data_IF_186631710531
#
_entry.id   IF_186631710531
#
_cell.length_a   1.000
_cell.length_b   1.000
_cell.length_c   1.000
_cell.angle_alpha   90.00
_cell.angle_beta   90.00
_cell.angle_gamma   90.00
#
_symmetry.space_group_name_H-M   'P 1'
#
loop_
_entity.id
_entity.type
_entity.pdbx_description
1 polymer ?
#
# COMPACT_ATOMS: atom_id res chain seq x y z
N UNK A 1 23.05 -2.71 -2.38
CA UNK A 1 21.13 -3.40 -2.08
C UNK A 1 20.50 -3.17 -3.12
N UNK A 2 19.67 -4.80 -3.56
CA UNK A 2 18.93 -5.14 -4.98
C UNK A 2 17.31 -4.91 -4.73
N UNK A 3 16.53 -4.53 -5.00
CA UNK A 3 14.73 -4.73 -4.95
C UNK A 3 14.68 -5.70 -4.60
N UNK A 4 15.26 -6.85 -4.68
CA UNK A 4 14.95 -8.59 -4.20
C UNK A 4 15.53 -8.65 -2.75
N UNK A 5 16.44 -7.58 -1.98
CA UNK A 5 16.66 -7.83 -0.97
C UNK A 5 15.95 -6.82 -0.12
N UNK A 6 15.33 -6.09 -0.62
CA UNK A 6 14.05 -4.92 -0.43
C UNK A 6 12.91 -5.60 0.45
N UNK A 7 12.51 -6.44 -0.34
CA UNK A 7 11.52 -7.23 -0.34
C UNK A 7 11.51 -8.40 0.71
N UNK A 8 12.61 -8.87 0.70
CA UNK A 8 13.21 -9.90 1.45
C UNK A 8 13.16 -9.58 2.93
N UNK A 9 13.99 -8.50 3.23
CA UNK A 9 13.74 -7.88 4.78
C UNK A 9 12.71 -6.60 4.86
N UNK A 10 11.50 -6.65 4.06
CA UNK A 10 10.52 -5.50 4.13
C UNK A 10 10.65 -4.02 4.12
N UNK A 11 12.01 -3.43 3.64
CA UNK A 11 12.31 -2.54 3.96
C UNK A 11 11.99 -2.00 2.27
N UNK A 12 10.90 -2.50 1.39
CA UNK A 12 10.59 -2.50 -0.30
C UNK A 12 9.31 -1.21 0.64
N UNK A 13 9.15 -0.35 -0.27
CA UNK A 13 8.02 0.34 0.17
C UNK A 13 6.95 0.46 -1.59
N UNK A 14 5.85 -0.23 -1.02
CA UNK A 14 4.82 -0.32 -1.54
C UNK A 14 3.66 0.58 -2.14
N UNK A 15 3.75 0.91 -3.82
CA UNK A 15 2.30 1.64 -3.38
C UNK A 15 1.45 0.93 -4.38
N UNK A 16 0.10 1.03 -4.13
CA UNK A 16 -1.24 -0.09 -4.34
C UNK A 16 -1.74 1.62 -5.33
N UNK A 17 -2.24 1.42 -5.95
CA UNK A 17 -2.76 2.15 -7.19
C UNK A 17 -4.54 1.40 -7.33
N UNK A 18 -5.75 2.48 -7.06
CA UNK A 18 -6.80 2.38 -6.51
C UNK A 18 -7.33 1.86 -5.58
N UNK A 19 -8.05 2.51 -4.87
CA UNK A 19 -8.54 2.03 -3.48
C UNK A 19 -9.83 1.61 -3.39
N UNK A 20 -10.25 0.89 -4.14
CA UNK A 20 -11.73 0.18 -4.23
C UNK A 20 -11.56 -1.19 -3.58
N UNK A 21 -12.42 -1.71 -4.00
CA UNK A 21 -13.10 -3.07 -3.37
C UNK A 21 -11.59 -3.96 -3.39
N UNK A 22 -10.67 -3.80 -4.31
CA UNK A 22 -9.64 -4.80 -4.38
C UNK A 22 -8.39 -4.12 -3.60
N UNK A 23 -8.28 -2.81 -4.03
CA UNK A 23 -6.74 -2.25 -3.66
C UNK A 23 -7.09 -2.11 -2.76
N UNK A 24 -7.98 -1.95 -1.31
CA UNK A 24 -8.10 -1.20 -0.34
C UNK A 24 -7.87 -2.22 0.42
N UNK A 25 -8.53 -3.81 0.47
CA UNK A 25 -7.77 -5.08 1.20
C UNK A 25 -6.28 -5.48 1.22
N UNK A 26 -5.90 -5.19 -0.88
CA UNK A 26 -4.64 -5.43 -0.80
C UNK A 26 -3.63 -4.51 0.07
N UNK A 27 -4.01 -3.29 0.05
CA UNK A 27 -2.86 -2.50 1.05
C UNK A 27 -3.24 -2.43 2.26
N UNK A 28 -4.27 -3.13 2.96
CA UNK A 28 -4.37 -3.46 4.40
C UNK A 28 -2.77 -4.62 4.38
N UNK A 29 -3.29 -5.72 3.42
CA UNK A 29 -2.42 -7.00 3.60
C UNK A 29 -1.09 -7.20 3.65
N UNK A 30 -0.74 -5.91 3.19
CA UNK A 30 0.85 -5.56 2.56
C UNK A 30 1.32 -4.52 4.21
N UNK A 31 0.45 -3.95 4.01
CA UNK A 31 1.01 -3.19 5.76
C UNK A 31 0.99 -4.35 7.22
N UNK A 32 0.00 -4.96 6.82
CA UNK A 32 0.21 -5.83 8.26
C UNK A 32 1.19 -6.82 8.33
N UNK A 33 1.76 -7.23 6.77
CA UNK A 33 2.90 -7.88 6.34
C UNK A 33 3.63 -6.75 7.08
N UNK A 34 3.97 -6.08 7.24
CA UNK A 34 4.78 -5.15 7.78
C UNK A 34 5.75 -4.45 6.65
N UNK A 35 5.29 -4.01 5.75
CA UNK A 35 5.62 -3.17 4.67
C UNK A 35 5.18 -1.82 4.92
N UNK A 36 5.92 -0.59 4.68
CA UNK A 36 5.49 0.69 4.35
C UNK A 36 4.78 0.36 2.74
N UNK A 37 3.08 0.97 3.01
CA UNK A 37 2.28 1.02 1.70
C UNK A 37 1.70 2.70 1.45
N UNK A 38 1.68 2.95 0.79
CA UNK A 38 1.19 4.26 -0.28
C UNK A 38 -0.07 4.19 -0.71
N UNK A 39 -1.62 4.35 -0.31
CA UNK A 39 -2.42 3.81 -1.00
C UNK A 39 -2.42 5.33 -2.07
N UNK A 40 -2.91 4.91 -3.59
CA UNK A 40 -3.34 6.14 -4.19
C UNK A 40 -4.62 5.67 -5.61
N UNK A 41 -5.47 6.63 -4.95
CA UNK A 41 -6.92 7.10 -5.93
C UNK A 41 -6.98 8.03 -6.50
N UNK A 42 -7.78 8.55 -7.59
CA UNK A 42 -8.10 9.89 -8.28
C UNK A 42 -9.26 10.18 -7.36
N UNK A 43 -9.79 9.57 -7.04
CA UNK A 43 -11.20 10.22 -6.27
C UNK A 43 -10.86 10.48 -4.50
N UNK A 44 -10.45 11.44 -4.42
CA UNK A 44 -9.91 12.51 -3.08
C UNK A 44 -10.82 11.73 -2.19
N UNK A 45 -12.24 11.91 -2.36
CA UNK A 45 -13.07 11.36 -0.84
C UNK A 45 -13.06 10.22 -0.69
N UNK A 46 -12.10 8.79 -1.46
CA UNK A 46 -12.39 7.62 -1.26
C UNK A 46 -10.95 7.98 -0.67
N UNK A 47 -9.23 8.48 -1.05
CA UNK A 47 -8.66 9.11 -0.07
C UNK A 47 -8.98 9.60 1.24
N UNK A 48 -9.53 10.84 1.29
CA UNK A 48 -9.99 11.05 2.74
C UNK A 48 -10.99 10.33 3.51
N UNK A 49 -11.45 9.14 3.11
CA UNK A 49 -12.63 8.15 4.38
C UNK A 49 -11.29 7.22 4.28
N UNK A 50 -10.31 6.63 3.96
CA UNK A 50 -9.45 5.74 4.59
C UNK A 50 -8.39 6.38 5.49
N UNK A 51 -7.69 7.77 5.30
CA UNK A 51 -6.88 8.60 5.78
C UNK A 51 -7.41 9.03 7.31
N UNK A 52 -6.84 8.62 8.21
CA UNK A 52 -6.75 9.32 9.70
C UNK A 52 -4.79 9.09 10.12
#
# INVERSE_FOLDING_TARGET
MTLRERISDRSARIGVVGMGYVGLPLAIEFAKAGYRVTGIDVDPKKVAGIGA
#
